data_IF_773399298655
#
_entry.id   IF_773399298655
#
_cell.length_a   1.000
_cell.length_b   1.000
_cell.length_c   1.000
_cell.angle_alpha   90.00
_cell.angle_beta   90.00
_cell.angle_gamma   90.00
#
_symmetry.space_group_name_H-M   'P 1'
#
loop_
_entity.id
_entity.type
_entity.pdbx_description
1 polymer ?
#
# COMPACT_ATOMS: atom_id res chain seq x y z
N UNK A 1 43.11 -35.05 -36.81
CA UNK A 1 42.26 -35.46 -35.75
C UNK A 1 42.60 -34.45 -34.40
N UNK A 2 43.43 -33.84 -34.09
CA UNK A 2 43.64 -32.31 -33.33
C UNK A 2 42.80 -31.33 -33.83
N UNK A 3 42.86 -30.99 -34.63
CA UNK A 3 42.18 -29.74 -35.16
C UNK A 3 40.64 -29.93 -35.18
N UNK A 4 39.83 -31.24 -35.53
CA UNK A 4 38.64 -31.51 -35.48
C UNK A 4 38.63 -31.14 -34.03
N UNK A 5 38.64 -31.26 -33.22
CA UNK A 5 39.01 -31.56 -31.28
C UNK A 5 38.59 -30.24 -31.16
N UNK A 6 39.29 -29.26 -31.54
CA UNK A 6 39.39 -27.96 -31.33
C UNK A 6 38.20 -27.63 -31.72
N UNK A 7 37.69 -27.30 -33.07
CA UNK A 7 36.58 -26.79 -33.58
C UNK A 7 35.78 -27.39 -33.12
N UNK A 8 35.14 -28.68 -32.70
CA UNK A 8 34.41 -29.27 -32.01
C UNK A 8 33.77 -28.44 -30.61
N UNK A 9 35.24 -28.18 -30.06
CA UNK A 9 35.22 -27.75 -28.70
C UNK A 9 34.74 -26.06 -28.55
N UNK A 10 35.05 -25.47 -30.22
CA UNK A 10 34.64 -23.88 -29.68
C UNK A 10 32.72 -23.95 -30.33
N UNK A 11 32.63 -24.81 -30.62
CA UNK A 11 31.03 -24.92 -31.45
C UNK A 11 30.15 -24.80 -29.68
N UNK A 12 30.41 -25.90 -29.05
CA UNK A 12 30.03 -25.65 -27.64
C UNK A 12 30.57 -24.62 -27.43
N UNK A 13 30.93 -23.45 -26.97
CA UNK A 13 31.10 -22.36 -26.78
C UNK A 13 29.52 -21.42 -26.69
N UNK A 14 29.25 -21.57 -28.69
CA UNK A 14 28.16 -20.58 -28.57
C UNK A 14 26.78 -21.17 -28.58
N UNK A 15 26.78 -22.06 -27.62
CA UNK A 15 25.74 -22.44 -27.30
C UNK A 15 24.97 -22.17 -25.65
N UNK A 16 25.80 -21.28 -24.75
CA UNK A 16 26.43 -20.99 -23.72
C UNK A 16 25.56 -19.45 -23.84
N UNK A 17 24.91 -18.65 -24.59
CA UNK A 17 24.62 -17.14 -24.48
C UNK A 17 22.80 -17.62 -25.00
N UNK A 18 22.61 -18.53 -25.07
CA UNK A 18 20.74 -18.25 -24.58
C UNK A 18 20.46 -17.88 -23.23
N UNK A 19 20.18 -16.33 -23.47
CA UNK A 19 19.68 -15.88 -22.44
C UNK A 19 18.14 -16.14 -22.66
N UNK A 20 17.77 -16.63 -21.69
CA UNK A 20 16.98 -16.41 -21.25
C UNK A 20 16.16 -15.17 -21.13
N UNK A 21 15.82 -14.55 -22.02
CA UNK A 21 14.51 -13.50 -21.97
C UNK A 21 13.39 -13.83 -21.36
N UNK A 22 13.51 -13.28 -19.74
CA UNK A 22 12.12 -13.27 -18.93
C UNK A 22 11.30 -12.13 -19.85
N UNK A 23 10.40 -12.59 -19.91
CA UNK A 23 9.47 -11.11 -20.36
C UNK A 23 8.70 -10.53 -19.56
N UNK A 24 9.61 -9.82 -18.85
CA UNK A 24 9.07 -9.25 -17.17
C UNK A 24 7.93 -8.18 -17.95
N UNK A 25 8.54 -7.71 -19.16
CA UNK A 25 7.47 -6.08 -19.77
C UNK A 25 6.16 -6.06 -20.20
N UNK A 26 5.73 -7.51 -20.21
CA UNK A 26 4.74 -8.03 -20.29
C UNK A 26 3.48 -7.78 -19.00
N UNK A 27 4.13 -8.24 -18.15
CA UNK A 27 3.32 -8.92 -16.73
C UNK A 27 3.29 -7.49 -16.07
N UNK A 28 4.37 -6.35 -15.99
CA UNK A 28 4.97 -5.05 -15.76
C UNK A 28 3.85 -4.27 -16.25
N UNK A 29 3.65 -3.96 -17.48
CA UNK A 29 2.86 -3.37 -18.37
C UNK A 29 1.26 -3.67 -18.06
N UNK A 30 1.12 -4.92 -18.15
CA UNK A 30 -0.61 -5.28 -17.60
C UNK A 30 -0.93 -4.80 -16.31
N UNK A 31 0.23 -4.90 -14.79
CA UNK A 31 -0.19 -4.49 -13.74
C UNK A 31 -0.19 -2.66 -14.24
N UNK A 32 0.78 -2.55 -14.53
CA UNK A 32 0.79 -0.70 -14.42
C UNK A 32 -0.58 -0.36 -15.00
N UNK A 33 -1.00 -0.42 -16.36
CA UNK A 33 -2.64 -0.39 -16.90
C UNK A 33 -3.77 -0.63 -15.80
N UNK A 34 -3.60 -2.09 -14.95
CA UNK A 34 -4.61 -2.34 -13.95
C UNK A 34 -4.78 -1.32 -13.00
N UNK A 35 -3.23 -0.89 -12.23
CA UNK A 35 -3.15 0.11 -11.58
C UNK A 35 -3.66 1.87 -11.90
N UNK A 36 -3.61 2.21 -12.84
CA UNK A 36 -3.95 3.20 -13.38
C UNK A 36 -5.33 3.10 -13.65
N UNK A 37 -6.07 2.15 -14.27
CA UNK A 37 -7.80 2.12 -14.66
C UNK A 37 -8.06 2.12 -12.95
N UNK A 38 -7.68 1.44 -11.99
CA UNK A 38 -7.76 1.48 -10.97
C UNK A 38 -8.08 2.61 -10.04
N UNK A 39 -6.50 3.88 -10.40
CA UNK A 39 -6.80 4.75 -9.98
C UNK A 39 -7.73 6.12 -10.58
N UNK A 40 -8.34 5.35 -12.08
CA UNK A 40 -9.60 5.90 -12.59
C UNK A 40 -10.47 6.34 -12.33
N UNK A 41 -10.94 4.51 -11.28
CA UNK A 41 -12.09 4.45 -10.89
C UNK A 41 -12.15 4.99 -10.02
N UNK A 42 -13.77 5.71 -9.65
CA UNK A 42 -14.27 5.78 -7.96
C UNK A 42 -14.84 4.43 -7.42
N UNK A 43 -14.59 3.27 -8.21
CA UNK A 43 -15.10 2.14 -7.33
C UNK A 43 -14.74 2.25 -5.60
N UNK A 44 -15.82 2.23 -4.84
CA UNK A 44 -15.13 1.63 -3.32
C UNK A 44 -15.61 0.05 -2.95
N UNK A 45 -14.80 -0.23 -1.99
CA UNK A 45 -14.73 -1.84 -1.67
C UNK A 45 -15.36 -1.78 -0.07
N UNK A 46 -15.57 -2.92 0.53
CA UNK A 46 -15.16 -2.90 2.02
C UNK A 46 -13.74 -3.09 2.24
N UNK A 47 -13.05 -2.32 3.31
CA UNK A 47 -11.86 -2.85 3.75
C UNK A 47 -11.54 -1.99 5.37
N UNK A 48 -10.52 -1.58 5.56
CA UNK A 48 -10.25 -1.59 6.73
C UNK A 48 -9.20 -0.02 6.96
N UNK A 49 -9.56 1.03 8.04
CA UNK A 49 -9.04 1.55 8.50
C UNK A 49 -8.67 1.70 9.77
N UNK A 50 -8.33 2.83 10.42
CA UNK A 50 -7.69 2.91 12.04
C UNK A 50 -8.51 4.17 12.17
N UNK A 51 -9.38 3.66 13.01
CA UNK A 51 -10.03 4.42 14.31
C UNK A 51 -9.16 5.18 14.82
N UNK A 52 -8.39 6.41 15.19
CA UNK A 52 -7.57 7.12 15.98
C UNK A 52 -8.19 7.14 17.33
N UNK A 53 -9.25 7.85 17.02
CA UNK A 53 -9.55 8.48 18.35
C UNK A 53 -11.24 8.79 18.00
N UNK A 54 -12.21 8.24 18.88
CA UNK A 54 -13.81 8.66 18.85
C UNK A 54 -13.83 9.39 20.34
N UNK A 55 -14.17 10.63 19.97
CA UNK A 55 -14.78 11.51 21.06
C UNK A 55 -16.01 12.59 20.78
N UNK A 56 -16.74 13.14 21.88
CA UNK A 56 -17.48 14.10 21.80
C UNK A 56 -17.28 15.51 21.57
N UNK A 57 -15.84 16.20 21.92
CA UNK A 57 -15.02 16.92 22.19
C UNK A 57 -14.00 17.22 20.94
N UNK A 58 -14.81 18.37 20.41
CA UNK A 58 -14.27 18.90 19.24
C UNK A 58 -12.24 19.32 19.10
N UNK A 59 -12.01 20.17 20.45
CA UNK A 59 -11.25 20.44 20.42
C UNK A 59 -10.18 18.82 20.61
N UNK A 60 -10.56 18.20 21.56
CA UNK A 60 -9.52 16.90 21.42
C UNK A 60 -9.31 16.05 20.44
N UNK A 61 -10.47 15.86 19.10
CA UNK A 61 -10.33 15.59 17.97
C UNK A 61 -9.30 16.45 17.40
N UNK A 62 -9.12 17.88 17.32
CA UNK A 62 -8.54 18.53 16.50
C UNK A 62 -6.72 18.52 17.01
N UNK A 63 -6.77 18.91 18.51
CA UNK A 63 -5.46 18.24 19.18
C UNK A 63 -4.72 16.94 18.91
N UNK A 64 -5.77 15.77 18.61
CA UNK A 64 -5.23 14.53 17.92
C UNK A 64 -4.81 14.40 16.39
N UNK A 65 -5.67 15.46 15.57
CA UNK A 65 -5.38 15.40 14.38
C UNK A 65 -4.21 16.47 13.83
N UNK A 66 -3.86 17.52 15.06
CA UNK A 66 -2.67 18.02 15.11
C UNK A 66 -1.37 17.41 15.16
N UNK A 67 -1.21 15.85 16.29
CA UNK A 67 -0.15 15.16 16.84
C UNK A 67 -0.40 14.27 15.60
N UNK A 68 -1.02 13.84 14.77
CA UNK A 68 -0.71 12.62 14.25
C UNK A 68 -0.30 13.38 13.19
N UNK A 69 -0.72 14.41 12.22
CA UNK A 69 0.00 14.96 11.26
C UNK A 69 1.71 15.82 11.76
N UNK A 70 2.17 15.78 13.03
CA UNK A 70 3.25 15.83 13.17
C UNK A 70 4.00 14.59 12.75
N UNK A 71 3.46 13.91 13.82
CA UNK A 71 4.31 12.47 13.94
C UNK A 71 4.54 11.75 12.59
N UNK A 72 3.25 11.37 11.25
CA UNK A 72 3.04 11.16 10.06
C UNK A 72 2.80 11.96 9.20
N UNK A 73 3.19 12.82 8.25
CA UNK A 73 3.12 13.62 7.77
C UNK A 73 2.86 13.31 6.31
N UNK A 74 3.37 12.34 6.36
CA UNK A 74 3.23 11.14 4.39
C UNK A 74 1.78 10.58 4.70
N UNK A 75 1.17 10.45 5.80
CA UNK A 75 0.01 9.70 5.74
C UNK A 75 -1.07 10.47 6.27
N UNK A 76 -2.10 10.44 5.14
CA UNK A 76 -3.56 10.94 5.43
C UNK A 76 -4.03 10.56 6.71
N UNK A 77 -5.16 11.67 7.04
CA UNK A 77 -6.32 11.39 7.88
C UNK A 77 -7.30 11.92 7.67
N UNK A 78 -8.62 11.07 7.83
CA UNK A 78 -10.02 11.92 7.53
C UNK A 78 -10.78 12.13 8.57
N UNK A 79 -11.26 13.27 9.14
CA UNK A 79 -11.95 13.70 9.76
C UNK A 79 -13.76 13.00 9.83
N UNK A 80 -14.41 12.56 10.25
CA UNK A 80 -15.89 12.42 10.24
C UNK A 80 -16.34 12.98 12.23
N UNK A 81 -17.67 13.38 11.43
CA UNK A 81 -18.61 13.83 12.51
C UNK A 81 -19.91 12.79 12.33
N UNK A 82 -19.95 12.44 13.01
CA UNK A 82 -21.57 11.18 13.21
C UNK A 82 -22.07 11.42 14.99
N UNK A 83 -23.07 12.51 14.61
CA UNK A 83 -23.97 12.63 16.11
C UNK A 83 -23.94 12.05 17.09
N UNK A 84 -23.31 11.87 17.82
CA UNK A 84 -22.51 13.19 19.11
C UNK A 84 -21.18 12.75 18.73
N UNK A 85 -20.50 11.99 18.24
CA UNK A 85 -19.06 12.02 18.05
C UNK A 85 -18.37 12.20 17.10
N UNK A 86 -17.35 12.82 17.39
CA UNK A 86 -16.28 13.46 15.95
C UNK A 86 -15.33 11.84 16.25
N UNK A 87 -14.73 11.45 14.65
CA UNK A 87 -13.74 10.60 14.61
C UNK A 87 -12.25 10.87 13.78
N UNK A 88 -11.45 10.57 14.03
CA UNK A 88 -9.97 10.70 12.37
C UNK A 88 -9.62 9.14 12.29
N UNK A 89 -9.77 8.82 11.29
CA UNK A 89 -9.29 7.53 10.58
C UNK A 89 -8.65 7.50 9.47
N UNK A 90 -7.09 6.46 9.95
CA UNK A 90 -6.19 6.73 8.54
C UNK A 90 -5.83 5.30 7.81
N UNK A 91 -5.50 5.51 6.39
CA UNK A 91 -4.71 4.28 6.09
C UNK A 91 -6.24 3.88 5.08
N UNK A 92 -5.66 3.19 4.29
CA UNK A 92 -6.57 2.64 3.33
C UNK A 92 -5.94 1.15 2.97
N UNK A 93 -6.51 0.13 3.59
CA UNK A 93 -6.45 -1.67 4.12
C UNK A 93 -7.47 -2.65 3.04
N UNK A 94 -6.96 -3.65 2.41
CA UNK A 94 -8.25 -4.21 1.84
C UNK A 94 -8.49 -5.82 3.06
N UNK A 95 -7.44 -5.60 3.79
CA UNK A 95 -7.41 -6.89 4.60
C UNK A 95 -6.46 -5.88 5.90
N UNK A 96 -7.33 -6.65 6.87
CA UNK A 96 -6.85 -6.50 8.30
C UNK A 96 -5.62 -6.71 8.41
N UNK A 97 -4.94 -7.64 8.45
CA UNK A 97 -3.89 -7.93 8.45
C UNK A 97 -1.95 -6.85 7.47
N UNK A 98 -2.97 -6.66 7.01
CA UNK A 98 -2.11 -5.23 6.60
C UNK A 98 -2.07 -3.97 7.46
N UNK A 99 -2.71 -3.68 7.81
CA UNK A 99 -2.75 -2.11 9.08
C UNK A 99 -2.29 -2.91 10.46
N UNK A 100 -1.89 -4.04 10.37
CA UNK A 100 -1.66 -4.58 12.20
C UNK A 100 -0.31 -4.14 12.78
N UNK A 101 0.95 -4.17 11.38
CA UNK A 101 2.01 -3.23 12.04
C UNK A 101 2.05 -1.92 12.09
N UNK A 102 1.52 -0.96 11.58
CA UNK A 102 0.85 0.73 11.63
C UNK A 102 0.19 0.58 12.85
N UNK A 103 -0.81 -0.04 13.14
CA UNK A 103 -2.00 -0.39 14.15
C UNK A 103 -1.33 -0.59 15.55
N UNK A 104 -0.07 -1.25 15.49
CA UNK A 104 1.18 -1.30 16.66
C UNK A 104 2.14 -0.51 17.00
N UNK A 105 2.18 0.62 15.74
CA UNK A 105 3.22 1.66 15.93
C UNK A 105 2.33 2.60 16.74
N UNK A 106 1.30 3.19 15.65
CA UNK A 106 0.27 4.10 16.27
C UNK A 106 -0.37 4.07 17.75
N UNK A 107 -0.38 2.76 17.72
CA UNK A 107 -1.02 2.58 19.28
C UNK A 107 0.21 2.97 20.65
N UNK A 108 1.51 3.20 20.64
CA UNK A 108 2.28 4.17 21.28
C UNK A 108 2.23 5.39 21.14
N UNK A 109 1.44 6.09 20.09
CA UNK A 109 1.27 7.42 20.42
C UNK A 109 -0.20 7.59 20.69
N UNK A 110 -1.26 6.61 20.28
CA UNK A 110 -2.60 6.60 20.25
C UNK A 110 -3.02 5.58 20.77
N UNK A 111 -3.61 5.47 21.91
CA UNK A 111 -3.27 4.16 22.85
C UNK A 111 -5.22 3.37 22.47
N UNK A 112 -5.68 4.52 22.34
CA UNK A 112 -7.48 3.96 21.80
C UNK A 112 -7.17 3.96 20.58
N UNK A 113 -6.60 3.84 19.69
CA UNK A 113 -6.31 3.23 18.27
C UNK A 113 -6.86 2.12 18.10
N UNK A 114 -7.98 1.61 17.10
CA UNK A 114 -8.47 0.57 16.94
C UNK A 114 -8.86 0.37 15.67
N UNK A 115 -8.77 -0.83 14.87
CA UNK A 115 -9.23 -1.19 13.27
C UNK A 115 -10.79 -1.26 13.37
N UNK A 116 -11.39 -0.69 12.24
CA UNK A 116 -13.01 -0.13 12.30
C UNK A 116 -13.20 -0.76 10.34
N UNK A 117 -14.08 -1.33 9.40
CA UNK A 117 -14.61 -1.38 8.68
C UNK A 117 -15.17 0.18 7.90
N UNK A 118 -14.26 -0.04 6.81
CA UNK A 118 -14.80 1.20 6.47
C UNK A 118 -14.73 1.33 4.40
N UNK A 119 -15.84 1.75 3.66
CA UNK A 119 -15.70 2.01 2.52
C UNK A 119 -14.17 2.87 2.60
N UNK A 120 -13.83 2.18 1.11
CA UNK A 120 -12.44 2.67 0.85
C UNK A 120 -12.87 2.67 -0.55
N UNK A 121 -12.21 3.83 -1.18
CA UNK A 121 -12.21 3.88 -2.88
C UNK A 121 -11.04 3.17 -2.97
N UNK A 122 -10.64 1.99 -4.01
CA UNK A 122 -9.99 1.80 -4.85
C UNK A 122 -8.40 2.65 -4.94
N UNK A 123 -8.53 3.70 -5.10
CA UNK A 123 -7.29 5.15 -5.61
C UNK A 123 -6.62 4.91 -4.37
N UNK A 124 -7.12 4.78 -3.16
CA UNK A 124 -6.72 5.05 -1.60
C UNK A 124 -5.74 4.15 -1.34
N UNK A 125 -6.33 2.84 -1.51
CA UNK A 125 -5.36 1.34 -1.22
C UNK A 125 -3.84 1.65 -2.41
N UNK A 126 -4.16 1.91 -3.77
CA UNK A 126 -3.08 2.38 -4.80
C UNK A 126 -1.98 3.02 -3.74
N UNK A 127 -2.70 4.53 -3.34
CA UNK A 127 -1.50 5.66 -2.66
C UNK A 127 -1.33 4.77 -1.79
N UNK A 128 -1.99 4.31 -0.82
CA UNK A 128 -1.10 3.92 -0.12
C UNK A 128 -0.16 2.84 0.36
N UNK A 129 -0.14 1.94 -0.69
CA UNK A 129 0.81 0.85 -0.88
C UNK A 129 2.36 1.68 -1.93
N UNK A 130 2.09 2.91 -2.09
CA UNK A 130 3.04 3.61 -3.37
C UNK A 130 3.76 4.62 -2.31
N UNK A 131 3.01 5.19 -0.91
CA UNK A 131 3.77 6.17 0.16
C UNK A 131 4.08 5.23 1.19
N UNK A 132 4.35 3.73 1.33
CA UNK A 132 4.62 3.20 2.48
C UNK A 132 6.10 2.87 2.47
#
# INVERSE_FOLDING_TARGET
MKVLFTFLLSLSYLIMFSQTQINEEGNVRVLMDKFENIGKSNETIEGWRIKIINTTDRRAMESAKFKFNQLYPARQSKSSYENPYYSIRTGAYSNRIDLEPFLVELKQHFRNAIPVRDKINKKEIVAALTNG
#
